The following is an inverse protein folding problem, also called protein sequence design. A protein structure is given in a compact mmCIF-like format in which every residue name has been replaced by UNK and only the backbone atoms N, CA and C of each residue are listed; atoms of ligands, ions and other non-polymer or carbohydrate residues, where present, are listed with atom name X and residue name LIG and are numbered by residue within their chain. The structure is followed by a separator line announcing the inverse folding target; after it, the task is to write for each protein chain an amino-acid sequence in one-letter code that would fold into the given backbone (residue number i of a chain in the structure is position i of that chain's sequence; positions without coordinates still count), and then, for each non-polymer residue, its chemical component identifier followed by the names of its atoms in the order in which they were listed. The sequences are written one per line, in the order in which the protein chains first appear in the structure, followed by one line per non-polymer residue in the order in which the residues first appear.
data_IF_815072699969
#
_entry.id   IF_815072699969
#
_cell.length_a   1.000
_cell.length_b   1.000
_cell.length_c   1.000
_cell.angle_alpha   90.00
_cell.angle_beta   90.00
_cell.angle_gamma   90.00
#
_symmetry.space_group_name_H-M   'P 1'
#
loop_
_entity.id
_entity.type
_entity.pdbx_description
1 polymer ?
#
# COMPACT_ATOMS: atom_id res chain seq x y z
N UNK A 1 42.15 -28.09 -27.28
CA UNK A 1 41.57 -26.55 -27.51
C UNK A 1 40.24 -26.88 -26.52
N UNK A 2 40.32 -26.30 -25.71
CA UNK A 2 39.28 -26.19 -24.49
C UNK A 2 38.07 -24.78 -25.20
N UNK A 3 37.31 -25.58 -25.10
CA UNK A 3 35.82 -24.68 -25.50
C UNK A 3 35.51 -23.77 -24.16
N UNK A 4 36.17 -22.52 -24.14
CA UNK A 4 35.90 -21.33 -23.11
C UNK A 4 34.46 -21.50 -23.28
N UNK A 5 33.70 -21.91 -22.15
CA UNK A 5 32.02 -21.74 -22.20
C UNK A 5 32.15 -20.19 -21.75
N UNK A 6 31.80 -19.82 -22.94
CA UNK A 6 31.03 -18.20 -23.17
C UNK A 6 30.53 -18.19 -21.72
N UNK A 7 31.10 -17.29 -20.91
CA UNK A 7 29.91 -16.76 -19.63
C UNK A 7 28.85 -15.82 -20.61
N UNK A 8 28.73 -16.13 -21.98
CA UNK A 8 27.53 -15.44 -22.11
C UNK A 8 26.07 -15.01 -21.30
N UNK A 9 26.06 -13.97 -21.36
CA UNK A 9 24.27 -13.89 -21.00
C UNK A 9 23.71 -13.48 -19.33
N UNK A 10 24.80 -13.07 -18.52
CA UNK A 10 24.45 -12.72 -16.93
C UNK A 10 24.56 -11.29 -17.00
N UNK A 11 23.68 -10.24 -16.41
CA UNK A 11 23.91 -9.09 -15.98
C UNK A 11 24.78 -9.33 -14.71
N UNK A 12 26.18 -8.37 -14.74
CA UNK A 12 26.90 -8.08 -14.49
C UNK A 12 26.73 -7.83 -12.61
N UNK A 13 25.64 -7.34 -12.79
CA UNK A 13 25.04 -6.71 -11.28
C UNK A 13 23.84 -8.08 -10.82
N UNK A 14 23.00 -7.88 -11.29
CA UNK A 14 21.92 -9.49 -10.49
C UNK A 14 22.17 -10.25 -11.11
N UNK A 15 23.10 -11.08 -11.92
CA UNK A 15 23.75 -12.29 -12.08
C UNK A 15 22.42 -13.06 -12.88
N UNK A 16 21.26 -12.64 -12.99
CA UNK A 16 19.87 -12.76 -13.68
C UNK A 16 20.60 -13.08 -15.64
N UNK A 17 19.78 -13.93 -15.81
CA UNK A 17 19.67 -14.36 -17.35
C UNK A 17 18.62 -13.53 -18.15
N UNK A 18 18.91 -12.18 -18.54
CA UNK A 18 17.62 -11.47 -19.23
C UNK A 18 17.85 -11.44 -20.61
N UNK A 19 16.71 -10.93 -21.77
CA UNK A 19 16.78 -10.78 -23.08
C UNK A 19 17.47 -9.49 -23.17
N UNK A 20 17.31 -8.27 -22.68
CA UNK A 20 17.16 -7.13 -22.92
C UNK A 20 18.40 -6.37 -22.23
N UNK A 21 20.04 -6.53 -22.44
CA UNK A 21 21.01 -6.04 -21.91
C UNK A 21 21.64 -5.12 -22.99
N UNK A 22 22.64 -4.39 -21.92
CA UNK A 22 23.49 -3.31 -22.65
C UNK A 22 24.96 -3.81 -22.10
N UNK A 23 25.85 -3.61 -23.16
CA UNK A 23 27.39 -4.24 -23.22
C UNK A 23 27.93 -2.67 -22.46
N UNK A 24 28.87 -3.16 -20.97
CA UNK A 24 29.24 -2.09 -20.45
C UNK A 24 30.15 -1.33 -21.03
N UNK A 25 31.12 -2.14 -21.91
CA UNK A 25 31.88 -1.31 -22.88
C UNK A 25 31.78 -1.42 -24.40
N UNK A 26 30.52 -0.08 -24.80
CA UNK A 26 30.09 -0.10 -26.13
C UNK A 26 30.21 1.61 -26.77
N UNK A 27 29.64 1.20 -27.32
CA UNK A 27 29.33 3.00 -28.05
C UNK A 27 28.63 3.94 -27.31
N UNK A 28 27.70 3.92 -26.32
CA UNK A 28 27.39 3.95 -25.11
C UNK A 28 27.90 4.44 -23.64
N UNK A 29 29.03 3.99 -24.16
CA UNK A 29 30.30 3.64 -22.62
C UNK A 29 30.18 4.79 -21.64
N UNK A 30 29.94 6.17 -21.94
CA UNK A 30 30.24 6.95 -20.92
C UNK A 30 29.14 6.85 -20.39
N UNK A 31 27.81 6.89 -20.27
CA UNK A 31 26.49 6.47 -19.55
C UNK A 31 26.89 5.26 -18.44
N UNK A 32 26.84 4.73 -18.82
CA UNK A 32 26.65 3.03 -18.08
C UNK A 32 28.31 3.08 -17.07
N UNK A 33 29.10 3.06 -17.64
CA UNK A 33 30.63 3.53 -16.22
C UNK A 33 30.23 4.37 -15.53
N UNK A 34 29.72 5.71 -15.51
CA UNK A 34 29.43 6.45 -14.92
C UNK A 34 28.96 5.69 -13.90
N UNK A 35 27.89 5.62 -14.28
CA UNK A 35 26.76 4.91 -13.29
C UNK A 35 26.83 3.34 -12.81
N UNK A 36 27.73 2.66 -13.03
CA UNK A 36 28.34 2.00 -12.26
C UNK A 36 29.71 2.12 -11.44
N UNK A 37 30.11 4.04 -11.66
CA UNK A 37 31.13 4.18 -10.67
C UNK A 37 30.05 4.50 -9.43
N UNK A 38 28.96 5.01 -9.17
CA UNK A 38 28.19 5.41 -8.30
C UNK A 38 28.25 4.37 -7.05
N UNK A 39 28.23 2.79 -7.27
CA UNK A 39 28.57 1.69 -6.45
C UNK A 39 29.71 0.98 -6.15
N UNK A 40 31.08 2.23 -6.67
CA UNK A 40 32.14 1.57 -6.31
C UNK A 40 32.54 0.85 -6.93
N UNK A 41 32.18 0.12 -8.22
CA UNK A 41 32.05 -0.98 -8.41
C UNK A 41 33.48 -1.28 -10.29
N UNK A 42 34.18 -1.09 -9.73
CA UNK A 42 35.20 -1.72 -10.73
C UNK A 42 35.37 -2.71 -11.66
N UNK A 43 35.19 -2.30 -13.01
CA UNK A 43 35.49 -3.22 -13.97
C UNK A 43 36.51 -3.16 -15.00
N UNK A 44 37.22 -4.32 -14.38
CA UNK A 44 38.81 -4.26 -15.98
C UNK A 44 38.43 -4.77 -17.23
N UNK A 45 38.31 -3.77 -17.80
CA UNK A 45 38.07 -3.71 -19.63
C UNK A 45 38.68 -4.74 -20.06
N UNK A 46 40.19 -4.95 -19.34
CA UNK A 46 41.38 -5.72 -20.06
C UNK A 46 40.92 -7.66 -19.66
N UNK A 47 40.29 -7.82 -18.52
CA UNK A 47 39.66 -9.00 -17.59
C UNK A 47 38.45 -9.34 -18.04
N UNK A 48 37.36 -8.16 -18.12
CA UNK A 48 36.01 -8.29 -18.70
C UNK A 48 35.18 -7.48 -19.63
N UNK A 49 35.78 -8.32 -20.64
CA UNK A 49 35.22 -7.15 -22.47
C UNK A 49 34.32 -7.71 -22.22
N UNK A 50 33.37 -8.56 -21.82
CA UNK A 50 31.54 -9.36 -22.32
C UNK A 50 30.88 -9.00 -21.24
N UNK A 51 31.48 -7.54 -20.36
CA UNK A 51 30.51 -7.67 -19.56
C UNK A 51 29.39 -6.57 -19.53
N UNK A 52 28.28 -7.12 -19.49
CA UNK A 52 26.75 -6.80 -20.11
C UNK A 52 26.21 -6.28 -18.25
N UNK A 53 24.90 -5.20 -18.34
CA UNK A 53 23.84 -4.85 -17.61
C UNK A 53 22.70 -5.26 -18.54
N UNK A 54 21.86 -6.30 -17.32
CA UNK A 54 20.43 -5.59 -17.31
C UNK A 54 19.67 -4.58 -17.29
N UNK A 55 18.92 -3.78 -18.44
CA UNK A 55 18.30 -2.85 -18.55
C UNK A 55 17.45 -2.36 -17.03
N UNK A 56 17.11 -3.16 -16.52
CA UNK A 56 16.41 -3.29 -14.91
C UNK A 56 17.54 -2.73 -14.15
N UNK A 57 18.75 -3.24 -14.26
CA UNK A 57 19.78 -2.69 -13.35
C UNK A 57 20.48 -1.14 -13.40
N UNK A 58 20.48 -0.95 -14.80
CA UNK A 58 20.46 0.68 -15.38
C UNK A 58 19.77 1.17 -14.91
N UNK A 59 18.38 1.00 -15.03
CA UNK A 59 17.24 1.85 -14.58
C UNK A 59 17.12 2.57 -13.17
N UNK A 60 17.47 1.23 -12.53
CA UNK A 60 17.44 1.07 -11.14
C UNK A 60 18.79 2.10 -10.50
N UNK A 61 20.34 1.82 -11.41
CA UNK A 61 21.17 2.73 -10.71
C UNK A 61 21.18 4.39 -11.67
N UNK A 62 20.10 4.72 -12.65
CA UNK A 62 19.85 5.83 -12.92
C UNK A 62 18.81 6.79 -11.60
N UNK A 63 17.58 5.96 -10.96
CA UNK A 63 17.03 6.19 -10.30
C UNK A 63 17.71 6.80 -9.15
N UNK A 64 18.81 5.70 -8.62
CA UNK A 64 20.01 6.28 -7.31
C UNK A 64 20.83 7.48 -7.86
N UNK A 65 21.24 7.57 -9.05
CA UNK A 65 21.35 8.43 -9.28
C UNK A 65 21.02 9.63 -8.99
N UNK A 66 19.76 9.49 -9.67
CA UNK A 66 19.10 11.03 -9.44
C UNK A 66 18.97 11.54 -7.83
N UNK A 67 18.53 10.76 -7.27
CA UNK A 67 18.61 10.42 -5.86
C UNK A 67 19.62 11.08 -4.95
N UNK A 68 20.84 10.86 -5.56
CA UNK A 68 21.99 11.17 -4.87
C UNK A 68 22.26 12.29 -5.71
N UNK A 69 22.13 13.14 -6.73
CA UNK A 69 22.20 15.01 -6.85
C UNK A 69 21.39 15.48 -6.31
N UNK A 70 19.94 14.88 -5.96
CA UNK A 70 19.01 15.72 -5.04
C UNK A 70 19.72 15.47 -3.57
N UNK A 71 20.05 14.84 -3.25
CA UNK A 71 20.49 14.89 -2.13
C UNK A 71 21.86 15.86 -1.91
N UNK A 72 22.82 15.97 -2.90
CA UNK A 72 23.87 16.91 -2.95
C UNK A 72 23.23 18.53 -3.12
N UNK A 73 21.90 18.62 -3.70
CA UNK A 73 21.45 20.04 -4.55
C UNK A 73 20.81 20.81 -2.75
N UNK A 74 20.05 19.68 -1.73
CA UNK A 74 19.90 19.37 -0.85
C UNK A 74 20.73 20.41 0.29
N UNK A 75 21.92 19.43 0.28
CA UNK A 75 23.34 19.55 1.22
C UNK A 75 23.60 20.78 0.90
N UNK A 76 24.14 21.41 -0.57
CA UNK A 76 24.62 23.07 -1.05
C UNK A 76 23.36 23.71 -0.38
N UNK A 77 21.90 23.63 -0.69
CA UNK A 77 20.60 24.40 0.13
C UNK A 77 20.94 24.59 0.99
N UNK A 78 21.31 23.54 2.51
CA UNK A 78 21.17 23.82 3.41
C UNK A 78 22.28 24.32 4.36
N UNK A 79 23.49 24.51 3.10
CA UNK A 79 24.44 25.17 3.94
C UNK A 79 24.74 26.81 3.24
N UNK A 80 23.98 26.84 2.37
CA UNK A 80 23.35 28.66 2.30
C UNK A 80 21.80 29.27 3.33
N UNK A 81 21.79 28.31 4.02
CA UNK A 81 20.58 28.78 4.78
C UNK A 81 22.30 29.36 6.23
N UNK A 82 21.58 30.58 6.56
CA UNK A 82 22.37 31.77 7.56
C UNK A 82 22.24 30.70 8.81
N UNK A 83 23.12 30.36 9.48
CA UNK A 83 23.64 29.75 10.89
C UNK A 83 22.80 30.35 11.59
N UNK A 84 21.66 30.22 12.12
CA UNK A 84 21.05 30.77 13.17
C UNK A 84 21.42 31.05 14.81
N UNK A 85 23.11 30.94 14.84
CA UNK A 85 24.10 30.91 15.59
C UNK A 85 24.52 32.53 16.20
N UNK A 86 24.08 33.34 15.43
CA UNK A 86 24.15 34.62 15.44
C UNK A 86 23.83 35.80 15.91
N UNK A 87 21.85 35.68 16.17
CA UNK A 87 21.14 36.53 16.63
C UNK A 87 21.12 36.82 18.40
N UNK A 88 22.22 37.85 18.12
CA UNK A 88 22.16 38.82 19.62
C UNK A 88 20.70 39.18 20.33
N UNK A 89 20.36 38.45 21.45
CA UNK A 89 19.04 38.55 21.91
C UNK A 89 18.82 39.96 22.50
N UNK A 90 18.56 41.00 21.51
CA UNK A 90 17.78 42.62 21.79
C UNK A 90 16.27 41.91 22.09
N UNK A 91 15.82 42.45 22.90
CA UNK A 91 14.26 42.38 23.18
C UNK A 91 13.46 43.17 22.57
N UNK A 92 12.58 42.73 21.44
CA UNK A 92 11.63 43.39 20.83
C UNK A 92 10.36 43.23 21.67
N UNK A 93 9.65 43.50 22.53
CA UNK A 93 8.50 43.04 23.62
C UNK A 93 7.16 43.67 21.90
N UNK A 94 6.59 42.27 21.85
CA UNK A 94 5.69 42.16 20.99
C UNK A 94 4.01 42.13 21.44
N UNK A 95 3.48 42.68 20.97
CA UNK A 95 2.26 42.45 22.02
C UNK A 95 1.29 41.63 21.56
N UNK A 96 1.13 40.33 22.48
CA UNK A 96 -0.22 39.54 23.04
C UNK A 96 -1.64 39.73 22.05
N UNK A 97 -1.79 39.60 20.77
CA UNK A 97 -2.83 39.52 20.06
C UNK A 97 -3.64 37.99 21.06
N UNK A 98 -4.61 38.68 21.79
CA UNK A 98 -5.66 37.90 22.13
C UNK A 98 -6.81 37.39 21.05
N UNK A 99 -6.94 36.37 20.43
CA UNK A 99 -7.61 35.97 19.25
C UNK A 99 -9.05 34.84 20.01
N UNK A 100 -10.06 35.92 20.35
CA UNK A 100 -11.28 34.82 21.17
C UNK A 100 -11.41 33.45 20.21
N UNK A 101 -11.36 32.18 20.65
CA UNK A 101 -12.17 31.47 20.47
C UNK A 101 -13.69 31.87 19.61
N UNK A 102 -13.33 30.97 18.27
CA UNK A 102 -14.89 30.34 17.56
C UNK A 102 -14.42 29.03 17.77
N UNK A 103 -15.81 28.54 18.44
CA UNK A 103 -15.88 26.78 18.08
C UNK A 103 -15.84 26.36 16.96
N UNK A 104 -15.27 25.84 16.59
CA UNK A 104 -15.00 24.82 15.50
C UNK A 104 -14.97 23.70 15.70
N UNK A 105 -16.21 23.39 15.61
CA UNK A 105 -17.06 21.87 16.31
C UNK A 105 -16.69 21.34 15.12
N UNK A 106 -15.59 19.90 16.12
CA UNK A 106 -15.86 18.51 15.70
C UNK A 106 -16.98 18.05 14.24
N UNK A 107 -15.89 17.78 13.49
CA UNK A 107 -15.69 17.02 12.22
C UNK A 107 -14.73 16.13 12.53
N UNK A 108 -14.29 15.10 13.62
CA UNK A 108 -13.36 13.93 13.69
C UNK A 108 -14.10 12.88 13.06
N UNK A 109 -15.09 13.09 12.12
CA UNK A 109 -15.36 11.46 11.90
C UNK A 109 -14.18 10.61 10.95
N UNK A 110 -13.89 10.04 11.38
CA UNK A 110 -12.58 9.11 10.81
C UNK A 110 -13.39 8.50 9.95
N UNK A 111 -13.29 8.23 9.03
CA UNK A 111 -13.70 6.87 7.86
C UNK A 111 -13.79 5.80 8.64
N UNK A 112 -15.24 5.37 9.02
CA UNK A 112 -15.70 4.43 10.35
C UNK A 112 -14.77 2.90 9.34
N UNK A 113 -13.44 2.77 9.15
CA UNK A 113 -13.31 1.36 9.33
C UNK A 113 -13.22 0.54 10.67
N UNK A 114 -13.94 0.31 11.41
CA UNK A 114 -14.30 -0.82 12.23
C UNK A 114 -14.85 0.14 13.26
N UNK A 115 -15.87 -0.08 13.87
CA UNK A 115 -16.39 0.66 15.13
C UNK A 115 -16.20 -0.65 16.04
N UNK A 116 -15.42 -0.39 17.07
CA UNK A 116 -15.90 -0.99 17.98
C UNK A 116 -17.14 -0.07 19.10
N UNK A 117 -17.91 -0.95 19.28
CA UNK A 117 -19.15 -0.01 20.22
C UNK A 117 -18.60 -0.77 21.54
N UNK A 118 -18.46 0.50 22.57
CA UNK A 118 -18.64 0.41 23.97
C UNK A 118 -19.77 0.83 24.31
N UNK A 119 -20.45 -0.43 24.99
CA UNK A 119 -22.25 -0.23 25.17
C UNK A 119 -22.39 1.47 26.10
N UNK A 120 -23.03 2.31 25.52
CA UNK A 120 -23.47 3.09 26.57
C UNK A 120 -25.21 3.20 25.72
N UNK A 121 -25.92 3.27 26.71
CA UNK A 121 -27.66 3.65 26.53
C UNK A 121 -27.82 4.77 25.97
N UNK A 122 -28.59 4.43 25.05
CA UNK A 122 -28.97 5.83 24.13
C UNK A 122 -30.74 5.69 24.06
N UNK A 123 -30.90 7.09 25.15
CA UNK A 123 -32.69 7.47 25.42
C UNK A 123 -32.55 8.32 23.63
N UNK A 124 -34.20 7.88 23.43
CA UNK A 124 -34.40 8.26 21.94
C UNK A 124 -35.32 9.88 22.31
N UNK A 125 -34.50 10.68 21.35
CA UNK A 125 -35.69 12.09 20.95
C UNK A 125 -35.96 11.82 19.31
N UNK A 126 -37.27 12.52 19.08
CA UNK A 126 -37.91 12.72 17.73
C UNK A 126 -37.22 13.44 16.66
N UNK A 127 -37.09 13.71 15.49
CA UNK A 127 -37.43 15.22 15.18
C UNK A 127 -36.54 15.22 13.78
N UNK A 128 -37.09 16.00 12.63
CA UNK A 128 -36.97 16.12 11.44
C UNK A 128 -35.74 15.78 10.22
N UNK A 129 -37.22 15.46 9.26
CA UNK A 129 -36.43 14.78 7.67
C UNK A 129 -36.06 15.81 7.17
N UNK A 130 -34.74 15.47 6.58
CA UNK A 130 -34.72 15.96 4.72
C UNK A 130 -34.57 14.91 4.10
N UNK A 131 -34.51 13.73 3.19
CA UNK A 131 -34.74 13.30 2.14
C UNK A 131 -33.46 13.50 1.07
N UNK A 132 -32.00 13.27 1.55
CA UNK A 132 -30.77 12.42 0.74
C UNK A 132 -30.83 11.14 0.53
N UNK A 133 -30.95 11.08 -0.62
CA UNK A 133 -31.07 9.35 -1.10
C UNK A 133 -29.35 9.25 -0.44
N UNK A 134 -28.80 9.38 0.05
CA UNK A 134 -27.65 7.92 0.92
C UNK A 134 -27.82 7.40 0.32
N UNK A 135 -27.06 6.01 -0.49
CA UNK A 135 -27.17 4.86 -0.42
C UNK A 135 -26.26 4.50 1.00
N UNK A 136 -27.21 3.96 1.62
CA UNK A 136 -26.60 3.33 3.65
C UNK A 136 -25.94 2.15 2.82
N UNK A 137 -24.47 2.35 3.07
CA UNK A 137 -23.82 1.15 2.76
C UNK A 137 -24.11 0.43 4.05
N UNK A 138 -24.71 -1.00 3.84
CA UNK A 138 -24.51 -1.76 5.32
C UNK A 138 -23.72 -1.84 5.76
N UNK A 139 -23.75 -1.13 7.02
CA UNK A 139 -22.46 -1.50 8.09
C UNK A 139 -22.40 -3.16 8.02
N UNK A 140 -21.04 -3.55 7.71
CA UNK A 140 -21.25 -4.95 7.72
C UNK A 140 -20.87 -5.35 9.33
N UNK A 141 -21.69 -6.41 9.22
CA UNK A 141 -21.91 -7.00 10.67
C UNK A 141 -20.35 -7.02 11.54
N UNK A 142 -20.27 -7.11 12.85
CA UNK A 142 -19.19 -7.85 13.12
C UNK A 142 -19.22 -9.07 13.28
N UNK A 143 -18.36 -9.60 12.64
CA UNK A 143 -18.08 -11.11 12.22
C UNK A 143 -17.28 -11.60 13.45
N UNK A 144 -17.69 -12.64 14.20
CA UNK A 144 -17.07 -13.54 15.31
C UNK A 144 -15.85 -14.24 14.24
N UNK A 145 -14.51 -14.44 14.59
CA UNK A 145 -13.54 -14.81 13.81
C UNK A 145 -13.57 -16.20 13.58
N UNK A 146 -14.08 -16.72 15.09
CA UNK A 146 -14.13 -18.16 15.47
C UNK A 146 -15.78 -18.71 14.73
N UNK A 147 -16.68 -18.25 15.09
CA UNK A 147 -17.94 -18.50 13.69
C UNK A 147 -17.56 -18.88 12.14
N UNK A 148 -16.64 -17.86 11.92
CA UNK A 148 -16.31 -18.17 10.46
C UNK A 148 -15.33 -19.32 10.37
N UNK A 149 -14.29 -19.17 11.19
CA UNK A 149 -13.57 -20.93 11.06
C UNK A 149 -14.25 -22.18 10.80
N UNK A 150 -15.14 -21.87 11.82
CA UNK A 150 -16.23 -23.23 11.94
C UNK A 150 -16.64 -23.23 10.85
N UNK A 151 -17.53 -22.72 9.80
CA UNK A 151 -17.80 -22.69 8.66
C UNK A 151 -17.03 -22.68 7.77
N UNK A 152 -16.01 -22.24 7.69
CA UNK A 152 -14.15 -22.61 6.68
C UNK A 152 -14.61 -24.59 7.02
N UNK A 153 -14.15 -24.53 7.92
CA UNK A 153 -14.08 -26.30 7.84
C UNK A 153 -15.32 -27.09 7.11
N UNK A 154 -16.27 -26.48 7.58
CA UNK A 154 -18.08 -26.90 6.95
C UNK A 154 -17.59 -27.10 5.51
N UNK A 155 -17.30 -25.83 5.15
CA UNK A 155 -17.08 -25.89 3.66
C UNK A 155 -15.85 -26.32 3.20
N UNK A 156 -15.25 -27.07 3.78
CA UNK A 156 -14.02 -27.01 3.34
C UNK A 156 -13.11 -26.41 2.73
N UNK A 157 -13.28 -25.53 3.13
CA UNK A 157 -12.25 -24.04 2.28
C UNK A 157 -11.11 -24.13 3.25
N UNK A 158 -9.96 -24.29 2.63
CA UNK A 158 -8.48 -24.76 2.83
C UNK A 158 -7.63 -22.89 3.24
N UNK A 159 -6.99 -23.31 4.98
CA UNK A 159 -6.43 -21.87 5.51
C UNK A 159 -5.32 -21.87 4.08
N UNK A 160 -5.12 -20.59 3.62
CA UNK A 160 -3.82 -20.19 2.81
C UNK A 160 -2.45 -20.07 3.77
N UNK A 161 -1.42 -20.95 3.86
CA UNK A 161 -0.53 -20.76 4.51
C UNK A 161 0.05 -19.79 4.41
N UNK A 162 0.35 -18.44 5.49
CA UNK A 162 0.90 -17.43 5.78
C UNK A 162 2.27 -17.62 5.81
N UNK A 163 3.45 -18.01 4.36
CA UNK A 163 4.64 -18.20 4.79
C UNK A 163 5.46 -17.53 5.64
N UNK A 164 5.39 -16.86 6.61
CA UNK A 164 5.89 -15.67 7.04
C UNK A 164 5.68 -15.79 8.46
N UNK A 165 6.29 -14.51 9.55
CA UNK A 165 6.47 -14.36 10.67
C UNK A 165 5.09 -14.24 10.89
N UNK A 166 4.24 -14.63 12.11
CA UNK A 166 2.59 -14.25 12.59
C UNK A 166 2.72 -12.85 13.16
N UNK A 167 1.25 -12.34 13.06
CA UNK A 167 1.28 -10.71 13.82
C UNK A 167 1.43 -10.94 15.09
N UNK A 168 1.66 -11.94 15.76
CA UNK A 168 2.30 -12.22 17.34
C UNK A 168 3.56 -12.14 17.28
N UNK A 169 4.51 -12.88 16.24
CA UNK A 169 5.67 -12.79 16.08
C UNK A 169 6.45 -10.91 15.82
N UNK A 170 6.11 -10.76 15.46
CA UNK A 170 6.31 -9.17 14.77
C UNK A 170 5.73 -8.38 15.72
N UNK A 171 4.95 -8.28 16.86
CA UNK A 171 4.24 -7.51 17.91
C UNK A 171 5.30 -7.95 19.02
N UNK A 172 6.69 -7.89 19.14
CA UNK A 172 6.98 -8.12 20.44
C UNK A 172 7.80 -7.05 20.97
N UNK A 173 7.29 -6.33 22.43
CA UNK A 173 8.05 -5.21 22.72
C UNK A 173 9.60 -5.59 23.14
N UNK A 174 10.12 -4.42 22.35
CA UNK A 174 11.53 -4.37 23.03
C UNK A 174 12.28 -3.59 23.76
N UNK A 175 13.26 -3.63 24.01
CA UNK A 175 13.87 -3.49 25.28
C UNK A 175 14.00 -1.43 24.99
N UNK A 176 14.24 -1.55 24.14
CA UNK A 176 14.34 -0.20 23.65
C UNK A 176 13.90 0.12 22.24
N UNK A 177 12.95 1.63 22.24
CA UNK A 177 13.22 2.04 20.70
C UNK A 177 13.54 3.34 20.41
N UNK A 178 13.81 3.79 19.41
CA UNK A 178 14.64 5.37 19.07
C UNK A 178 13.49 6.15 19.43
N UNK A 179 14.54 7.61 20.00
CA UNK A 179 13.80 8.56 20.45
C UNK A 179 13.35 9.60 19.40
N UNK A 180 13.28 9.23 17.96
CA UNK A 180 12.67 10.21 17.19
C UNK A 180 11.35 10.06 16.98
N UNK A 181 10.82 9.44 17.80
CA UNK A 181 9.54 9.20 17.59
C UNK A 181 8.67 8.87 19.13
N UNK A 182 7.51 9.48 19.47
CA UNK A 182 6.23 8.84 20.29
C UNK A 182 4.95 9.12 19.84
N UNK A 183 4.08 8.84 20.62
CA UNK A 183 2.68 9.02 20.33
C UNK A 183 2.27 9.98 21.27
N UNK A 184 0.73 10.42 20.38
CA UNK A 184 0.29 11.44 21.38
C UNK A 184 -1.23 10.92 21.01
N UNK A 185 -2.17 10.82 22.40
CA UNK A 185 -3.32 10.59 22.70
C UNK A 185 -4.28 11.72 23.17
N UNK A 186 -5.69 12.18 22.37
CA UNK A 186 -6.68 12.98 23.30
C UNK A 186 -7.09 12.35 24.65
N UNK A 187 -7.72 12.64 25.37
CA UNK A 187 -8.72 12.10 26.17
C UNK A 187 -9.37 11.38 25.68
N UNK A 188 -10.55 11.96 24.57
CA UNK A 188 -11.55 11.14 24.13
C UNK A 188 -11.70 10.39 23.27
N UNK A 189 -10.06 10.23 22.72
CA UNK A 189 -9.50 10.23 21.54
C UNK A 189 -9.19 8.17 21.20
N UNK A 190 -9.62 7.34 20.57
CA UNK A 190 -9.42 5.88 20.89
C UNK A 190 -8.34 5.62 20.52
N UNK A 191 -7.71 6.30 19.26
CA UNK A 191 -6.34 5.83 18.32
C UNK A 191 -4.94 7.17 18.95
N UNK A 192 -3.98 6.95 18.79
CA UNK A 192 -3.24 6.96 19.00
C UNK A 192 -2.47 7.92 17.21
N UNK A 193 -2.11 9.47 17.87
CA UNK A 193 -1.76 9.81 16.83
C UNK A 193 -0.02 9.38 16.93
N UNK A 194 0.68 9.23 15.69
CA UNK A 194 2.25 8.97 15.95
C UNK A 194 2.82 10.15 15.28
N UNK A 195 3.93 10.50 16.29
CA UNK A 195 4.43 12.03 16.16
C UNK A 195 5.73 11.28 16.01
N UNK A 196 6.36 11.59 14.40
CA UNK A 196 7.80 11.31 13.50
C UNK A 196 8.55 12.33 13.29
N UNK A 197 9.56 12.72 13.94
CA UNK A 197 10.61 13.41 13.96
C UNK A 197 9.75 14.99 14.47
N UNK A 198 8.81 15.25 14.66
CA UNK A 198 8.41 16.19 15.41
C UNK A 198 6.76 16.11 14.51
N UNK A 199 6.52 15.75 13.18
CA UNK A 199 5.31 15.80 12.18
C UNK A 199 4.71 14.69 12.99
N UNK A 200 3.09 14.78 12.91
CA UNK A 200 2.00 14.46 13.16
C UNK A 200 1.07 13.63 12.35
N UNK A 201 1.12 12.05 12.45
CA UNK A 201 0.53 11.38 11.75
C UNK A 201 -0.38 10.80 12.39
N UNK A 202 -2.24 10.62 11.78
CA UNK A 202 -3.17 10.06 12.20
C UNK A 202 -3.39 9.15 11.72
N UNK A 203 -4.31 8.24 11.65
CA UNK A 203 -5.09 6.73 10.39
C UNK A 203 -4.05 6.19 10.35
N UNK A 204 -3.71 5.66 11.74
CA UNK A 204 -3.34 3.93 11.23
C UNK A 204 -3.81 2.88 10.47
N UNK A 205 -3.47 2.54 9.17
CA UNK A 205 -3.99 1.52 8.39
C UNK A 205 -2.70 0.55 8.45
N UNK A 206 -3.45 -0.72 9.44
CA UNK A 206 -2.59 -1.76 9.72
C UNK A 206 -2.86 -2.61 8.55
N UNK A 207 -1.67 -3.60 8.19
CA UNK A 207 -1.31 -4.38 7.37
C UNK A 207 -0.67 -5.16 7.71
N UNK A 208 -0.44 -6.42 7.57
CA UNK A 208 0.04 -7.92 7.88
C UNK A 208 1.67 -7.80 8.72
N UNK A 209 1.79 -6.56 7.77
CA UNK A 209 3.80 -6.26 8.27
C UNK A 209 4.01 -4.80 8.09
N UNK A 210 3.36 -4.22 7.96
CA UNK A 210 3.09 -2.56 7.83
C UNK A 210 2.22 -1.97 8.70
N UNK A 211 2.30 -0.68 9.45
CA UNK A 211 1.52 -0.01 9.69
C UNK A 211 1.71 1.25 8.95
N UNK A 212 0.87 1.44 8.23
CA UNK A 212 1.05 3.33 6.90
C UNK A 212 -0.08 4.16 8.20
N UNK A 213 1.02 5.10 8.27
CA UNK A 213 0.78 6.16 9.01
C UNK A 213 0.71 7.87 8.39
N UNK A 214 -1.13 7.91 8.10
CA UNK A 214 -0.97 9.62 6.83
C UNK A 214 -0.85 10.73 7.88
N UNK A 215 -0.66 11.40 7.51
CA UNK A 215 -0.76 13.09 7.58
C UNK A 215 -2.09 13.55 8.20
N UNK A 216 -2.32 13.92 9.39
CA UNK A 216 -3.24 14.01 9.59
C UNK A 216 -3.83 15.39 9.64
N UNK A 217 -3.33 15.92 8.42
CA UNK A 217 -3.68 17.28 7.51
C UNK A 217 -4.19 17.22 6.18
N UNK A 218 -4.03 15.79 6.09
CA UNK A 218 -4.61 14.77 4.84
C UNK A 218 -5.76 15.35 4.41
N UNK A 219 -6.95 15.49 4.21
CA UNK A 219 -8.36 15.79 4.33
C UNK A 219 -8.08 17.46 3.82
N UNK A 220 -7.78 18.13 4.98
CA UNK A 220 -7.79 19.92 5.03
C UNK A 220 -7.19 20.41 3.74
N UNK A 221 -5.85 20.03 3.65
CA UNK A 221 -4.71 20.48 2.99
C UNK A 221 -4.32 19.56 1.95
N UNK A 222 -5.48 18.70 1.51
CA UNK A 222 -4.75 16.71 0.53
C UNK A 222 -3.55 16.73 0.39
N UNK A 223 -3.05 16.57 1.49
CA UNK A 223 -1.86 16.35 1.88
C UNK A 223 -1.35 14.77 1.69
N UNK A 224 -0.51 14.26 1.32
CA UNK A 224 0.01 13.08 0.64
C UNK A 224 0.77 12.43 1.73
N UNK A 225 1.80 13.37 2.83
CA UNK A 225 2.96 12.84 3.91
C UNK A 225 2.32 11.61 3.92
N UNK A 226 3.32 10.44 3.98
CA UNK A 226 2.87 9.19 4.75
C UNK A 226 3.96 8.57 5.06
N UNK A 227 4.20 7.96 6.40
CA UNK A 227 4.87 7.11 6.91
C UNK A 227 4.65 5.97 7.56
N UNK A 228 5.58 4.87 6.63
CA UNK A 228 5.39 2.98 6.87
C UNK A 228 6.25 2.55 8.10
N UNK A 229 5.84 1.97 8.90
CA UNK A 229 6.40 1.57 9.73
C UNK A 229 6.03 0.14 9.98
N UNK A 230 7.36 -0.76 10.03
CA UNK A 230 7.23 -2.00 10.30
C UNK A 230 6.59 -1.86 11.90
N UNK A 231 5.91 -3.81 11.90
CA UNK A 231 5.01 -3.94 12.76
C UNK A 231 5.92 -3.82 13.82
N UNK A 232 6.52 -3.94 14.14
CA UNK A 232 7.66 -4.11 15.38
C UNK A 232 8.00 -2.89 15.78
N UNK A 233 7.69 -1.83 14.45
CA UNK A 233 8.31 -0.38 14.98
C UNK A 233 9.74 -0.13 15.48
N UNK A 234 10.95 -1.17 14.47
CA UNK A 234 12.14 -1.16 14.58
C UNK A 234 12.85 -0.09 13.33
N UNK A 235 11.83 -0.15 12.50
CA UNK A 235 12.29 0.95 10.83
C UNK A 235 11.13 1.43 10.55
N UNK A 236 10.83 2.83 9.87
CA UNK A 236 10.51 3.90 9.27
C UNK A 236 10.89 4.11 8.51
N UNK A 237 9.72 4.10 7.24
CA UNK A 237 10.01 4.85 5.95
C UNK A 237 8.96 5.46 5.77
N UNK A 238 10.04 7.12 5.63
CA UNK A 238 8.81 8.23 4.96
C UNK A 238 8.62 8.40 3.18
N UNK A 239 7.51 8.07 2.45
CA UNK A 239 7.50 7.99 2.10
C UNK A 239 6.93 9.46 0.53
N UNK A 240 6.34 9.95 1.38
CA UNK A 240 6.14 10.82 0.87
C UNK A 240 5.96 12.75 1.73
N UNK A 241 6.58 13.70 1.30
CA UNK A 241 6.51 14.76 2.15
C UNK A 241 5.70 15.88 2.30
N UNK A 242 5.29 16.56 3.44
CA UNK A 242 4.06 17.45 3.68
C UNK A 242 3.82 18.39 2.42
N UNK A 243 2.91 18.38 1.90
CA UNK A 243 2.56 19.92 1.08
C UNK A 243 1.58 21.11 1.32
N UNK A 244 2.12 20.83 3.00
CA UNK A 244 1.69 21.92 3.57
C UNK A 244 2.95 22.63 4.93
N UNK A 245 3.10 23.98 4.96
CA UNK A 245 4.13 24.15 6.36
C UNK A 245 3.59 23.80 7.33
N UNK A 246 4.14 24.63 8.40
CA UNK A 246 4.23 23.93 9.63
C UNK A 246 2.72 24.90 10.04
N UNK A 247 2.81 23.77 10.96
CA UNK A 247 0.85 23.92 11.41
C UNK A 247 0.12 23.81 13.14
N UNK A 248 -0.15 25.05 13.59
CA UNK A 248 -0.34 24.78 14.63
C UNK A 248 -0.19 23.72 15.72
N UNK A 249 0.63 23.42 16.86
CA UNK A 249 0.37 22.15 17.53
C UNK A 249 -0.77 22.37 18.17
N UNK A 250 -1.57 21.13 18.39
CA UNK A 250 -3.05 20.94 18.90
C UNK A 250 -2.84 20.77 20.41
N UNK A 251 -3.26 21.71 21.30
CA UNK A 251 -3.23 21.87 22.68
C UNK A 251 -4.03 20.89 23.38
N UNK A 252 -3.78 19.89 24.64
CA UNK A 252 -4.41 19.13 25.42
C UNK A 252 -4.18 17.33 24.83
N UNK A 253 -3.36 17.64 24.00
CA UNK A 253 -2.55 15.85 23.65
C UNK A 253 -1.80 15.19 25.00
N UNK A 254 -1.64 14.49 25.42
CA UNK A 254 -1.05 13.83 26.74
C UNK A 254 -0.05 12.78 25.79
N UNK A 255 1.39 13.15 26.17
CA UNK A 255 2.78 12.20 24.96
C UNK A 255 2.73 11.20 25.83
N UNK A 256 2.90 10.33 25.37
CA UNK A 256 3.30 8.52 25.28
C UNK A 256 4.22 8.14 24.95
N UNK A 257 5.45 7.46 25.73
CA UNK A 257 6.65 7.01 24.92
C UNK A 257 6.09 5.54 24.21
N UNK A 258 6.86 5.38 23.55
CA UNK A 258 6.82 3.96 22.86
C UNK A 258 6.16 3.08 23.31
N UNK A 259 7.32 2.78 24.96
CA UNK A 259 6.99 1.38 25.79
C UNK A 259 5.42 1.83 26.09
N UNK A 260 4.66 3.06 26.27
CA UNK A 260 3.41 3.22 27.07
C UNK A 260 2.40 2.71 26.08
N UNK A 261 2.60 3.07 24.69
CA UNK A 261 1.30 3.06 23.75
C UNK A 261 1.78 1.91 22.90
N UNK A 262 2.39 1.39 22.64
CA UNK A 262 2.82 0.23 21.40
C UNK A 262 2.14 -1.28 22.00
N UNK A 263 1.56 -1.49 23.03
CA UNK A 263 1.04 -2.68 24.03
C UNK A 263 -0.30 -2.70 23.39
N UNK A 264 -0.77 -1.15 23.31
CA UNK A 264 -2.75 -0.80 23.21
C UNK A 264 -2.56 -0.72 22.11
N UNK A 265 -1.28 -0.39 20.69
CA UNK A 265 -1.37 0.13 19.39
C UNK A 265 -1.38 -1.50 18.94
N UNK A 266 -0.54 -2.53 19.38
CA UNK A 266 -0.18 -3.60 18.95
C UNK A 266 -1.88 -4.34 19.23
N UNK A 267 -2.41 -4.29 20.45
CA UNK A 267 -3.83 -5.08 20.56
C UNK A 267 -4.90 -4.62 19.35
N UNK A 268 -4.87 -2.99 19.06
CA UNK A 268 -5.69 -2.72 18.45
C UNK A 268 -5.59 -3.33 16.75
N UNK A 269 -4.10 -3.39 16.64
CA UNK A 269 -3.74 -4.02 15.43
C UNK A 269 -3.70 -5.29 15.13
N UNK A 270 -4.33 -6.55 16.09
CA UNK A 270 -4.33 -7.27 16.09
C UNK A 270 -5.84 -7.93 15.98
N UNK A 271 -6.60 -7.11 16.65
CA UNK A 271 -8.11 -6.58 16.32
C UNK A 271 -8.36 -6.74 14.46
N UNK A 272 -7.75 -5.71 14.62
CA UNK A 272 -7.77 -4.85 13.04
C UNK A 272 -7.42 -6.43 12.17
N UNK A 273 -6.76 -7.16 12.07
CA UNK A 273 -6.07 -7.63 10.95
C UNK A 273 -6.93 -9.43 10.99
N UNK A 274 -7.22 -9.41 12.39
CA UNK A 274 -8.05 -10.74 12.55
C UNK A 274 -9.43 -10.65 11.99
N UNK A 275 -10.28 -9.30 12.35
CA UNK A 275 -11.51 -9.11 11.71
C UNK A 275 -11.57 -9.20 10.09
N UNK A 276 -10.42 -8.51 9.57
CA UNK A 276 -9.56 -8.14 7.66
C UNK A 276 -10.15 -10.10 7.28
N UNK A 277 -9.13 -10.87 8.19
CA UNK A 277 -8.91 -11.69 8.05
C UNK A 277 -10.49 -12.98 7.95
N UNK A 278 -10.95 -12.71 8.80
CA UNK A 278 -12.13 -13.25 9.04
C UNK A 278 -13.07 -12.69 7.88
N UNK A 279 -13.57 -11.57 7.81
CA UNK A 279 -13.94 -10.89 6.61
C UNK A 279 -13.70 -11.44 5.46
N UNK A 280 -12.52 -11.70 4.56
CA UNK A 280 -11.96 -12.53 4.08
C UNK A 280 -12.57 -14.03 3.32
N UNK A 281 -12.25 -14.32 4.59
CA UNK A 281 -12.67 -16.30 5.05
C UNK A 281 -14.32 -16.29 4.81
N UNK A 282 -15.09 -15.08 5.25
CA UNK A 282 -16.11 -15.14 5.28
C UNK A 282 -16.87 -15.16 3.77
N UNK A 283 -15.97 -13.64 3.34
CA UNK A 283 -16.69 -13.59 1.64
C UNK A 283 -16.09 -15.30 0.76
N UNK A 284 -15.00 -15.99 1.50
CA UNK A 284 -14.91 -17.12 0.43
C UNK A 284 -16.01 -18.47 1.41
N UNK A 285 -16.50 -18.25 1.96
CA UNK A 285 -17.70 -19.31 2.76
C UNK A 285 -19.22 -18.86 1.64
N UNK A 286 -19.45 -17.22 1.55
CA UNK A 286 -20.73 -17.15 0.84
C UNK A 286 -20.88 -17.25 -0.37
N UNK A 287 -19.40 -17.23 -1.13
CA UNK A 287 -19.18 -17.56 -2.63
C UNK A 287 -19.58 -19.12 -2.71
N UNK A 288 -18.75 -19.62 -1.92
CA UNK A 288 -19.16 -21.43 -1.78
C UNK A 288 -20.11 -22.09 -1.71
N UNK A 289 -21.37 -21.45 -0.53
CA UNK A 289 -22.54 -21.32 -0.16
C UNK A 289 -23.57 -21.21 -1.46
N UNK A 290 -22.85 -20.04 -2.38
CA UNK A 290 -24.12 -19.51 -3.18
C UNK A 290 -23.93 -20.39 -4.75
N UNK A 291 -22.14 -20.98 -4.76
CA UNK A 291 -22.24 -21.90 -5.91
C UNK A 291 -22.76 -23.40 -5.55
N UNK A 292 -23.25 -23.59 -4.31
CA UNK A 292 -23.96 -25.17 -3.99
C UNK A 292 -25.33 -24.67 -4.35
N UNK A 293 -25.88 -23.53 -4.10
CA UNK A 293 -27.31 -23.08 -4.01
C UNK A 293 -27.76 -23.67 -5.48
N UNK A 294 -26.58 -22.37 -6.40
CA UNK A 294 -26.80 -22.74 -7.69
C UNK A 294 -26.53 -24.69 -8.43
N UNK A 295 -25.98 -25.22 -7.91
CA UNK A 295 -25.72 -26.73 -8.08
C UNK A 295 -27.36 -27.46 -8.11
N UNK A 296 -27.76 -26.90 -6.89
CA UNK A 296 -28.96 -27.84 -6.47
C UNK A 296 -30.08 -27.35 -7.17
N UNK A 297 -30.17 -26.00 -7.60
CA UNK A 297 -31.40 -25.45 -8.76
C UNK A 297 -31.37 -26.30 -10.26
N UNK A 298 -30.26 -26.58 -10.51
CA UNK A 298 -30.11 -27.19 -11.70
C UNK A 298 -30.65 -28.78 -12.18
N UNK A 299 -30.29 -29.24 -10.96
CA UNK A 299 -30.58 -30.81 -10.91
C UNK A 299 -32.10 -31.20 -10.65
N UNK A 300 -32.88 -29.72 -10.79
CA UNK A 300 -34.48 -29.36 -10.74
C UNK A 300 -34.84 -29.74 -11.84
N UNK A 301 -34.47 -29.53 -12.82
CA UNK A 301 -35.24 -29.12 -13.92
C UNK A 301 -34.80 -30.14 -15.26
N UNK A 302 -34.03 -31.34 -14.58
CA UNK A 302 -33.83 -32.47 -15.66
C UNK A 302 -35.25 -33.48 -16.06
N UNK A 303 -36.05 -33.59 -15.01
CA UNK A 303 -36.97 -34.34 -14.76
C UNK A 303 -38.63 -33.54 -15.43
N UNK A 304 -38.68 -33.68 -16.62
CA UNK A 304 -39.75 -33.21 -17.01
C UNK A 304 -39.94 -33.07 -18.41
N UNK A 305 -39.86 -34.07 -19.50
CA UNK A 305 -39.91 -34.11 -20.90
C UNK A 305 -40.24 -35.62 -21.26
N UNK A 306 -41.35 -36.27 -20.23
CA UNK A 306 -41.18 -37.36 -20.99
C UNK A 306 -42.17 -36.93 -22.31
N UNK A 307 -41.49 -38.56 -23.30
CA UNK A 307 -41.46 -38.46 -24.09
C UNK A 307 -43.06 -38.26 -25.00
N UNK A 308 -43.36 -37.50 -26.11
CA UNK A 308 -44.22 -38.05 -26.93
C UNK A 308 -43.81 -37.99 -28.02
N UNK A 309 -43.57 -38.85 -28.44
CA UNK A 309 -43.04 -39.57 -30.02
C UNK A 309 -44.07 -39.24 -30.88
N UNK A 310 -43.41 -38.20 -32.29
CA UNK A 310 -44.27 -38.32 -33.20
C UNK A 310 -43.05 -38.06 -34.47
N UNK A 311 -42.48 -39.36 -35.29
CA UNK A 311 -41.94 -39.23 -36.64
C UNK A 311 -42.37 -38.14 -37.55
N UNK A 312 -41.39 -37.47 -37.91
CA UNK A 312 -41.23 -36.74 -39.29
C UNK A 312 -40.38 -36.42 -39.63
N UNK A 313 -39.86 -37.32 -40.69
CA UNK A 313 -38.87 -37.17 -41.74
C UNK A 313 -38.74 -36.01 -42.21
N UNK A 314 -37.95 -35.11 -42.56
CA UNK A 314 -38.47 -34.10 -43.38
C UNK A 314 -36.64 -33.12 -43.32
N UNK A 315 -36.05 -32.82 -44.10
CA UNK A 315 -35.64 -31.58 -44.56
C UNK A 315 -35.30 -30.17 -44.03
N UNK A 316 -33.49 -30.21 -44.02
CA UNK A 316 -33.50 -29.21 -44.39
C UNK A 316 -32.51 -28.09 -43.25
N UNK A 317 -30.92 -28.31 -43.66
CA UNK A 317 -30.55 -27.21 -43.63
C UNK A 317 -30.44 -25.91 -43.60
N UNK A 318 -30.43 -25.61 -41.83
CA UNK A 318 -29.76 -23.90 -41.66
C UNK A 318 -29.09 -24.20 -40.15
N UNK A 319 -27.85 -24.72 -40.77
CA UNK A 319 -26.74 -24.65 -39.20
C UNK A 319 -25.18 -23.85 -39.90
N UNK A 320 -25.37 -22.91 -40.86
CA UNK A 320 -24.14 -22.60 -40.82
C UNK A 320 -23.69 -20.59 -41.33
N UNK A 321 -25.02 -20.24 -39.73
CA UNK A 321 -24.86 -18.85 -39.78
C UNK A 321 -24.49 -17.87 -38.72
N UNK A 322 -23.39 -18.26 -37.28
CA UNK A 322 -22.94 -17.82 -36.30
C UNK A 322 -21.58 -18.20 -36.08
N UNK A 323 -20.70 -17.77 -37.14
CA UNK A 323 -19.22 -18.21 -36.80
C UNK A 323 -18.58 -17.44 -37.73
N UNK A 324 -18.74 -16.16 -38.13
CA UNK A 324 -17.21 -15.16 -38.92
C UNK A 324 -17.39 -13.73 -38.20
N UNK A 325 -16.94 -13.26 -37.49
CA UNK A 325 -17.06 -12.15 -37.04
C UNK A 325 -15.85 -11.86 -35.99
N UNK A 326 -14.39 -12.23 -36.43
CA UNK A 326 -13.34 -11.86 -35.64
C UNK A 326 -12.23 -11.22 -36.74
N UNK A 327 -12.39 -10.51 -37.72
CA UNK A 327 -11.56 -10.64 -38.85
C UNK A 327 -10.95 -9.00 -37.67
N UNK A 328 -9.54 -9.31 -37.42
CA UNK A 328 -8.04 -8.39 -36.96
C UNK A 328 -7.24 -9.11 -38.15
N UNK A 329 -7.04 -8.03 -39.06
CA UNK A 329 -6.02 -8.65 -40.30
C UNK A 329 -4.46 -8.38 -39.77
N UNK A 330 -3.54 -9.42 -40.44
CA UNK A 330 -2.53 -9.14 -40.19
C UNK A 330 -1.82 -8.04 -41.53
N UNK A 331 -0.98 -7.11 -41.03
CA UNK A 331 -1.05 -6.01 -41.95
C UNK A 331 0.67 -5.84 -41.73
N UNK A 332 1.36 -6.39 -42.75
CA UNK A 332 2.32 -6.28 -43.05
C UNK A 332 2.97 -5.43 -44.00
N UNK A 333 3.56 -4.23 -44.18
CA UNK A 333 4.06 -3.01 -45.36
C UNK A 333 4.85 -3.02 -44.17
N UNK A 334 5.98 -3.21 -44.26
CA UNK A 334 7.18 -2.92 -45.56
C UNK A 334 7.26 -1.15 -46.32
N UNK A 335 8.16 -0.50 -45.90
CA UNK A 335 9.03 0.51 -47.15
C UNK A 335 9.75 1.56 -46.17
N UNK A 336 11.11 1.28 -46.27
CA UNK A 336 11.80 2.30 -45.53
C UNK A 336 12.35 3.64 -46.23
N UNK A 337 12.30 4.56 -45.85
CA UNK A 337 13.38 5.77 -46.86
C UNK A 337 14.14 5.94 -46.42
N UNK A 338 15.58 5.80 -47.24
CA UNK A 338 16.68 6.62 -46.54
C UNK A 338 16.61 8.63 -46.89
N UNK A 339 17.08 9.03 -45.68
CA UNK A 339 17.81 10.43 -46.35
C UNK A 339 19.01 10.41 -45.37
N UNK A 340 19.69 11.51 -46.44
CA UNK A 340 21.82 11.65 -45.80
C UNK A 340 22.06 12.36 -44.84
#
# INVERSE_FOLDING_TARGET
MSKERHAESLCRLCLTKTKDKVPIFGKEESNVINLLMLIELDIDPDQERDAIVCFDCIVTLEGFFQFKEQCHENDEYLKTLPSKASVDSTAIDEPRMQCDFLDSEEEGLVEDYYGLEESTLKREAPGGRSKKKGAKRLRSAVLDPDEVERDCVKFKIRKCPSDGPTLADLQILRDSYPDYFYFEKGSRSLYFTLVYYGERFNSATYSERYTYYKCIYRRKHNCKALVVARNDYSQFERRYEHSHGELEERSGLEEYSPRQALPEVFRICRQILAQKTAQRRNASVERKKMKLELSRGEESWELGEEEDGLRNEGSGDVLSKVLHKSGILEGEDDDGEDED
#
